data_IF_334995170789
#
_entry.id   IF_334995170789
#
_cell.length_a   1.000
_cell.length_b   1.000
_cell.length_c   1.000
_cell.angle_alpha   90.00
_cell.angle_beta   90.00
_cell.angle_gamma   90.00
#
_symmetry.space_group_name_H-M   'P 1'
#
loop_
_entity.id
_entity.type
_entity.pdbx_description
1 polymer ?
#
# COMPACT_ATOMS: atom_id res chain seq x y z
N UNK A 1 11.06 1.78 21.23
CA UNK A 1 9.92 1.72 19.86
C UNK A 1 9.52 0.35 19.35
N UNK A 2 8.26 -0.37 19.17
CA UNK A 2 8.03 -1.27 18.98
C UNK A 2 8.58 -1.18 17.33
N UNK A 3 8.54 -2.73 16.65
CA UNK A 3 8.68 -2.85 15.36
C UNK A 3 7.37 -2.01 14.30
N UNK A 4 6.69 -2.69 14.92
CA UNK A 4 5.10 -1.82 14.22
C UNK A 4 4.93 -0.35 14.16
N UNK A 5 5.62 -0.16 15.46
CA UNK A 5 5.60 1.80 15.38
C UNK A 5 7.10 2.44 14.37
N UNK A 6 8.08 1.44 14.58
CA UNK A 6 9.27 2.01 13.13
C UNK A 6 8.55 1.90 11.97
N UNK A 7 7.46 0.77 11.49
CA UNK A 7 7.26 0.84 10.03
C UNK A 7 6.40 1.64 9.60
N UNK A 8 5.72 2.42 10.99
CA UNK A 8 4.50 3.47 10.86
C UNK A 8 5.63 4.68 10.36
N UNK A 9 6.35 4.91 11.25
CA UNK A 9 7.12 6.06 11.30
C UNK A 9 8.16 6.01 9.46
N UNK A 10 8.40 4.97 9.44
CA UNK A 10 8.71 4.95 8.30
C UNK A 10 8.40 5.07 7.29
N UNK A 11 6.88 4.40 6.98
CA UNK A 11 5.85 4.88 6.22
C UNK A 11 5.25 6.49 6.13
N UNK A 12 5.03 7.23 7.13
CA UNK A 12 4.71 8.58 7.36
C UNK A 12 5.71 9.30 6.41
N UNK A 13 7.35 8.88 7.07
CA UNK A 13 8.14 9.94 6.72
C UNK A 13 8.16 9.54 4.52
N UNK A 14 7.90 8.19 4.61
CA UNK A 14 8.44 8.08 3.19
C UNK A 14 6.62 8.88 2.08
N UNK A 15 5.99 9.07 3.15
CA UNK A 15 4.57 9.86 2.13
C UNK A 15 5.23 11.10 2.11
N UNK A 16 5.92 11.54 3.11
CA UNK A 16 6.01 13.17 3.55
C UNK A 16 7.35 13.31 1.95
N UNK A 17 7.91 12.52 2.52
CA UNK A 17 9.17 12.64 0.90
C UNK A 17 8.42 12.10 -0.31
N UNK A 18 7.58 11.24 -0.80
CA UNK A 18 7.31 10.94 -2.03
C UNK A 18 6.23 12.87 -2.54
N UNK A 19 5.12 13.29 -1.55
CA UNK A 19 4.47 14.32 -1.46
C UNK A 19 5.52 15.98 -2.40
N UNK A 20 6.50 15.75 -1.44
CA UNK A 20 7.40 16.82 -1.41
C UNK A 20 8.47 16.58 -2.92
N UNK A 21 8.56 15.48 -3.19
CA UNK A 21 9.43 15.55 -3.92
C UNK A 21 8.50 15.42 -5.33
N UNK A 22 7.58 15.09 -5.63
CA UNK A 22 6.60 15.22 -7.27
C UNK A 22 5.34 16.06 -6.96
N UNK A 23 4.89 16.53 -5.50
CA UNK A 23 3.87 17.44 -5.74
C UNK A 23 2.62 16.75 -5.22
N UNK A 24 1.70 17.32 -5.06
CA UNK A 24 0.15 16.60 -4.25
C UNK A 24 -0.43 16.17 -5.33
N UNK A 25 -0.32 16.23 -6.40
CA UNK A 25 -1.35 15.51 -7.24
C UNK A 25 -0.58 14.27 -7.83
N UNK A 26 0.81 14.31 -8.45
CA UNK A 26 1.67 12.78 -8.52
C UNK A 26 2.01 12.37 -7.14
N UNK A 27 2.30 12.85 -6.00
CA UNK A 27 2.17 12.29 -5.05
C UNK A 27 1.03 10.65 -4.76
N UNK A 28 -0.39 11.64 -4.68
CA UNK A 28 -1.69 11.23 -5.08
C UNK A 28 -1.79 9.83 -5.75
N UNK A 29 -1.34 10.15 -7.08
CA UNK A 29 -1.26 9.00 -8.69
C UNK A 29 -0.51 8.27 -7.97
N UNK A 30 0.74 8.66 -6.83
CA UNK A 30 1.32 7.23 -6.81
C UNK A 30 1.36 6.48 -5.97
N UNK A 31 0.93 7.35 -5.17
CA UNK A 31 0.61 6.62 -3.19
C UNK A 31 -0.58 5.20 -3.81
N UNK A 32 -1.52 5.78 -4.53
CA UNK A 32 -2.99 4.87 -4.83
C UNK A 32 -2.98 3.99 -6.11
N UNK A 33 -1.96 4.83 -6.91
CA UNK A 33 -1.87 4.32 -8.43
C UNK A 33 -0.95 2.93 -8.44
N UNK A 34 -0.15 3.17 -7.69
CA UNK A 34 1.04 2.06 -7.69
C UNK A 34 0.36 0.59 -6.72
N UNK A 35 -0.18 0.73 -5.92
CA UNK A 35 -0.62 -0.22 -5.23
C UNK A 35 -1.59 -1.11 -6.32
N UNK A 36 -2.69 -0.10 -7.03
CA UNK A 36 -3.98 -0.24 -8.25
C UNK A 36 -3.37 -1.12 -9.22
N UNK A 37 -2.12 -0.48 -9.67
CA UNK A 37 -1.63 -1.40 -10.45
C UNK A 37 -0.75 -2.54 -10.33
N UNK A 38 0.23 -2.69 -9.19
CA UNK A 38 -0.09 -3.97 -8.54
C UNK A 38 -0.60 -5.03 -8.69
N UNK A 39 -1.53 -4.52 -7.64
CA UNK A 39 -2.95 -5.68 -8.12
C UNK A 39 -3.06 -6.20 -9.38
N UNK A 40 -3.21 -4.88 -10.48
CA UNK A 40 -4.07 -5.67 -11.72
C UNK A 40 -3.25 -6.32 -12.37
N UNK A 41 -1.49 -6.46 -12.21
CA UNK A 41 -0.83 -6.84 -12.64
C UNK A 41 -0.46 -8.32 -12.05
N UNK A 42 -1.67 -8.71 -11.05
CA UNK A 42 -1.16 -9.94 -10.17
C UNK A 42 -1.67 -10.55 -11.23
N UNK A 43 -1.50 -12.01 -11.39
CA UNK A 43 -2.27 -13.30 -11.69
C UNK A 43 -3.48 -13.33 -11.43
N UNK A 44 -4.28 -14.04 -11.98
CA UNK A 44 -5.58 -14.76 -11.30
C UNK A 44 -5.80 -15.34 -10.08
N UNK A 45 -4.66 -16.33 -10.18
CA UNK A 45 -4.60 -17.40 -8.45
C UNK A 45 -3.94 -16.44 -7.79
N UNK A 46 -3.15 -15.91 -7.60
CA UNK A 46 -2.55 -14.49 -6.48
C UNK A 46 -3.60 -13.53 -6.58
N UNK A 47 -4.60 -12.89 -7.22
CA UNK A 47 -5.35 -12.25 -6.60
C UNK A 47 -6.59 -12.72 -6.23
N UNK A 48 -7.03 -14.00 -6.41
CA UNK A 48 -8.12 -14.92 -5.77
C UNK A 48 -7.69 -14.98 -4.14
N UNK A 49 -6.09 -15.59 -3.87
CA UNK A 49 -5.62 -15.79 -2.68
C UNK A 49 -5.44 -14.72 -2.27
N UNK A 50 -5.12 -13.17 -2.79
CA UNK A 50 -5.48 -12.40 -1.84
C UNK A 50 -7.22 -12.02 -0.89
N UNK A 51 -7.89 -12.06 -2.20
CA UNK A 51 -9.04 -12.11 -2.03
C UNK A 51 -10.06 -13.05 -0.91
N UNK A 52 -9.42 -14.37 -0.62
CA UNK A 52 -9.68 -15.10 -0.04
C UNK A 52 -8.75 -15.23 1.80
N UNK A 53 -7.59 -14.42 1.46
CA UNK A 53 -7.01 -13.95 3.13
C UNK A 53 -7.66 -12.78 3.79
N UNK A 54 -7.97 -12.33 2.99
CA UNK A 54 -8.36 -10.65 3.75
C UNK A 54 -10.31 -11.05 4.25
N UNK A 55 -10.71 -12.45 3.56
CA UNK A 55 -12.22 -12.53 3.57
C UNK A 55 -12.09 -13.12 5.30
N UNK A 56 -10.52 -13.55 5.28
CA UNK A 56 -10.47 -14.55 6.53
C UNK A 56 -10.50 -13.77 7.84
N UNK A 57 -9.83 -12.42 7.69
CA UNK A 57 -9.26 -11.37 7.88
C UNK A 57 -10.73 -10.50 8.99
N UNK A 58 -11.90 -10.50 8.34
CA UNK A 58 -12.83 -9.41 8.55
C UNK A 58 -14.17 -10.01 9.72
N UNK A 59 -13.67 -11.84 10.36
CA UNK A 59 -14.29 -12.53 11.14
C UNK A 59 -13.76 -13.16 12.23
N UNK A 60 -12.75 -12.28 12.14
CA UNK A 60 -11.54 -12.40 13.23
C UNK A 60 -11.35 -11.18 14.63
#
# INVERSE_FOLDING_TARGET
MSTRAKVAAAGVVAAIVLFWAVGFWAGLLVLIGVPVAAYLLLDPSQRRRLRGVSRKQIGR
#
